data_IF_091910580024
#
_entry.id   IF_091910580024
#
_cell.length_a   1.000
_cell.length_b   1.000
_cell.length_c   1.000
_cell.angle_alpha   90.00
_cell.angle_beta   90.00
_cell.angle_gamma   90.00
#
_symmetry.space_group_name_H-M   'P 1'
#
loop_
_entity.id
_entity.type
_entity.pdbx_description
1 polymer ?
#
# COMPACT_ATOMS: atom_id res chain seq x y z
N UNK A 1 11.93 18.24 13.06
CA UNK A 1 10.41 18.44 13.60
C UNK A 1 9.61 17.62 12.99
N UNK A 2 9.04 18.30 11.52
CA UNK A 2 8.22 17.31 11.00
C UNK A 2 8.84 16.02 10.18
N UNK A 3 9.99 15.85 10.12
CA UNK A 3 10.25 15.05 10.04
C UNK A 3 10.53 13.41 10.53
N UNK A 4 10.60 14.18 12.13
CA UNK A 4 10.48 13.03 12.99
C UNK A 4 8.74 12.93 13.25
N UNK A 5 8.06 13.72 13.10
CA UNK A 5 6.30 13.30 13.34
C UNK A 5 6.34 12.49 12.02
N UNK A 6 6.38 12.75 11.21
CA UNK A 6 6.12 11.95 9.77
C UNK A 6 7.26 10.50 10.08
N UNK A 7 8.06 10.08 10.52
CA UNK A 7 8.76 8.71 11.05
C UNK A 7 7.87 8.18 12.04
N UNK A 8 7.44 9.18 12.71
CA UNK A 8 6.41 8.46 14.20
C UNK A 8 5.33 7.63 13.83
N UNK A 9 4.92 8.41 13.06
CA UNK A 9 3.28 8.13 11.94
C UNK A 9 3.33 7.20 11.19
N UNK A 10 4.28 7.08 10.14
CA UNK A 10 4.75 5.44 9.67
C UNK A 10 4.99 4.53 10.38
N UNK A 11 5.86 4.59 11.76
CA UNK A 11 6.11 3.66 12.67
C UNK A 11 5.10 3.12 13.39
N UNK A 12 3.71 4.09 13.50
CA UNK A 12 2.95 3.69 14.07
C UNK A 12 1.88 3.09 13.44
N UNK A 13 1.65 3.61 12.15
CA UNK A 13 0.72 2.80 11.46
C UNK A 13 0.91 1.82 10.68
N UNK A 14 2.79 1.36 10.10
CA UNK A 14 3.02 0.04 9.99
C UNK A 14 2.87 -1.04 11.16
N UNK A 15 3.25 -0.55 12.48
CA UNK A 15 3.18 -1.50 13.33
C UNK A 15 1.46 -1.99 14.07
N UNK A 16 0.88 -1.23 13.65
CA UNK A 16 -0.71 -1.60 13.60
C UNK A 16 -0.79 -3.19 12.41
N UNK A 17 -0.66 -3.05 11.10
CA UNK A 17 -0.09 -3.79 10.33
C UNK A 17 0.54 -5.31 10.75
N UNK A 18 1.55 -4.91 11.38
CA UNK A 18 2.76 -6.22 12.02
C UNK A 18 1.69 -6.70 12.85
N UNK A 19 0.97 -6.00 14.38
CA UNK A 19 0.10 -6.67 14.94
C UNK A 19 -0.85 -7.77 14.51
N UNK A 20 -1.69 -7.49 13.52
CA UNK A 20 -2.62 -7.94 12.31
C UNK A 20 -1.80 -9.38 12.06
N UNK A 21 -0.87 -9.18 11.35
CA UNK A 21 0.03 -10.29 10.44
C UNK A 21 0.47 -11.63 11.43
N UNK A 22 0.93 -10.91 13.16
CA UNK A 22 1.65 -11.79 13.82
C UNK A 22 0.53 -12.77 14.83
N UNK A 23 -0.80 -12.42 14.52
CA UNK A 23 -2.09 -12.80 14.83
C UNK A 23 -2.28 -14.07 13.85
N UNK A 24 -2.62 -13.58 12.48
CA UNK A 24 -2.97 -14.73 11.72
C UNK A 24 -2.16 -15.47 11.22
N UNK A 25 -0.51 -15.62 11.64
CA UNK A 25 0.57 -16.54 11.84
C UNK A 25 0.39 -17.48 12.74
N UNK A 26 0.17 -16.44 14.00
CA UNK A 26 -0.21 -17.47 15.35
C UNK A 26 -1.07 -18.05 15.66
N UNK A 27 -2.71 -18.00 14.68
CA UNK A 27 -3.87 -18.95 14.01
C UNK A 27 -3.33 -19.83 13.25
N UNK A 28 -2.54 -19.64 12.49
CA UNK A 28 -2.07 -20.72 11.48
C UNK A 28 -1.40 -21.75 12.11
N UNK A 29 -0.34 -21.14 13.46
CA UNK A 29 0.35 -22.28 13.43
C UNK A 29 -0.62 -23.36 14.58
N UNK A 30 -1.62 -22.53 15.26
CA UNK A 30 -2.53 -23.69 16.28
C UNK A 30 -3.50 -24.29 15.43
N UNK A 31 -3.73 -23.65 14.09
CA UNK A 31 -5.03 -24.46 13.32
C UNK A 31 -4.37 -25.41 12.24
N UNK A 32 -3.30 -26.11 12.33
CA UNK A 32 -2.94 -26.85 11.31
C UNK A 32 -3.49 -28.39 11.02
N UNK A 33 -4.84 -28.21 11.29
CA UNK A 33 -5.91 -29.30 10.61
C UNK A 33 -7.64 -28.76 10.25
N UNK A 34 -8.39 -27.67 10.75
CA UNK A 34 -9.64 -27.87 10.55
C UNK A 34 -10.44 -27.06 9.82
N UNK A 35 -9.94 -25.73 10.35
CA UNK A 35 -10.70 -24.62 10.02
C UNK A 35 -10.18 -23.29 10.31
N UNK A 36 -9.94 -22.26 9.58
CA UNK A 36 -8.99 -20.87 9.39
C UNK A 36 -10.10 -20.31 9.93
N UNK A 37 -9.85 -19.91 11.07
CA UNK A 37 -10.57 -18.62 11.47
C UNK A 37 -11.54 -17.56 10.85
N UNK A 38 -12.78 -17.60 10.72
CA UNK A 38 -12.92 -15.88 9.54
C UNK A 38 -12.26 -14.71 10.25
N UNK A 39 -11.92 -14.85 11.55
CA UNK A 39 -11.23 -13.49 12.32
C UNK A 39 -9.75 -13.10 12.04
N UNK A 40 -8.83 -14.85 11.80
CA UNK A 40 -7.59 -14.95 11.26
C UNK A 40 -7.55 -13.97 9.30
N UNK A 41 -8.58 -14.45 8.72
CA UNK A 41 -8.75 -13.40 7.38
C UNK A 41 -8.64 -12.62 7.37
N UNK A 42 -9.29 -11.81 8.59
CA UNK A 42 -9.99 -10.57 8.47
C UNK A 42 -8.63 -9.57 9.12
N UNK A 43 -8.08 -10.14 9.67
CA UNK A 43 -6.58 -9.51 10.21
C UNK A 43 -5.55 -9.33 8.97
N UNK A 44 -5.63 -10.80 8.47
CA UNK A 44 -4.83 -10.58 6.96
C UNK A 44 -5.36 -9.64 6.35
N UNK A 45 -6.58 -9.59 5.92
CA UNK A 45 -6.83 -8.53 5.10
C UNK A 45 -6.72 -6.77 5.83
N UNK A 46 -7.15 -6.69 6.99
CA UNK A 46 -6.71 -5.35 7.60
C UNK A 46 -4.97 -4.83 7.53
N UNK A 47 -3.86 -6.46 7.69
CA UNK A 47 -2.45 -6.02 7.63
C UNK A 47 -2.11 -5.54 5.67
N UNK A 48 -3.15 -6.24 4.93
CA UNK A 48 -2.45 -5.72 3.59
C UNK A 48 -2.85 -4.45 3.49
N UNK A 49 -4.01 -3.97 4.02
CA UNK A 49 -4.65 -2.52 3.95
C UNK A 49 -3.94 -1.57 4.38
N UNK A 50 -2.92 -1.54 5.98
CA UNK A 50 -2.45 -0.65 6.55
C UNK A 50 -0.87 -0.94 5.70
N UNK A 51 -0.35 -1.80 5.58
CA UNK A 51 0.80 -1.62 4.41
C UNK A 51 1.02 -1.32 3.19
N UNK A 52 -0.08 -1.29 2.58
CA UNK A 52 -0.47 -0.84 1.06
C UNK A 52 -0.66 0.40 0.85
N UNK A 53 -1.15 1.49 2.59
CA UNK A 53 -1.56 2.64 2.50
C UNK A 53 -3.41 3.42 1.62
N UNK A 54 -3.87 1.84 1.91
CA UNK A 54 -4.82 1.85 0.98
C UNK A 54 -6.30 3.00 2.23
N UNK A 55 -7.51 3.70 1.69
CA UNK A 55 -8.32 3.62 2.80
C UNK A 55 -8.52 2.61 4.06
N UNK A 56 -8.63 3.14 5.05
CA UNK A 56 -8.73 4.73 5.66
C UNK A 56 -6.85 4.99 5.82
N UNK A 57 -6.08 3.95 6.26
CA UNK A 57 -4.68 4.02 6.79
C UNK A 57 -3.76 4.50 5.52
N UNK A 58 -4.28 5.82 4.36
CA UNK A 58 -3.42 6.53 3.85
C UNK A 58 -2.16 7.47 4.17
N UNK A 59 -2.60 7.85 5.43
CA UNK A 59 -1.93 9.50 5.95
C UNK A 59 -0.79 9.16 6.33
N UNK A 60 0.00 8.10 6.51
CA UNK A 60 1.60 7.84 6.53
C UNK A 60 1.77 7.82 5.16
N UNK A 61 1.66 7.30 4.10
CA UNK A 61 2.52 7.28 3.24
C UNK A 61 2.82 9.32 2.34
N UNK A 62 2.23 9.51 2.55
CA UNK A 62 1.64 11.48 2.18
C UNK A 62 3.29 11.89 2.97
N UNK A 63 2.78 11.74 4.60
CA UNK A 63 4.07 12.00 5.84
C UNK A 63 5.02 11.83 5.71
N UNK A 64 5.31 10.65 4.98
CA UNK A 64 6.82 9.94 4.85
C UNK A 64 7.78 10.65 3.80
N UNK A 65 6.99 12.00 3.25
CA UNK A 65 7.69 11.86 1.60
C UNK A 65 8.28 13.23 1.83
N UNK A 66 8.80 13.65 3.60
CA UNK A 66 9.87 14.42 4.07
C UNK A 66 11.41 13.36 3.89
N UNK A 67 11.56 12.83 3.63
CA UNK A 67 12.26 12.03 3.14
C UNK A 67 13.19 12.27 1.77
N UNK A 68 14.37 12.18 1.76
CA UNK A 68 15.41 12.22 0.65
C UNK A 68 14.82 11.45 -0.37
N UNK A 69 14.61 12.32 -1.73
CA UNK A 69 14.07 11.66 -3.27
C UNK A 69 14.67 9.94 -3.73
N UNK A 70 15.89 9.61 -3.38
CA UNK A 70 15.83 8.24 -3.28
C UNK A 70 15.62 7.56 -2.88
N UNK A 71 15.65 7.81 -1.14
CA UNK A 71 14.31 7.06 -0.22
C UNK A 71 13.11 6.80 -0.34
N UNK A 72 12.75 8.08 -0.87
CA UNK A 72 11.04 7.19 -1.34
C UNK A 72 10.91 7.03 -2.69
N UNK A 73 12.09 6.71 -3.58
CA UNK A 73 12.09 6.32 -4.49
C UNK A 73 12.11 4.74 -4.26
N UNK A 74 12.84 4.41 -4.02
CA UNK A 74 12.86 2.68 -3.17
C UNK A 74 12.08 2.50 -2.28
N UNK A 75 12.01 2.87 -1.17
CA UNK A 75 10.79 2.95 0.08
C UNK A 75 9.45 2.58 -0.22
N UNK A 76 9.11 4.03 -0.84
CA UNK A 76 7.45 4.38 -0.76
C UNK A 76 7.16 4.28 -1.93
N UNK A 77 7.82 3.95 -3.24
CA UNK A 77 7.42 3.38 -4.88
C UNK A 77 7.15 1.86 -4.78
N UNK A 78 8.29 1.28 -4.26
CA UNK A 78 8.82 0.27 -5.08
C UNK A 78 8.73 -1.06 -4.05
N UNK A 79 8.99 -0.87 -2.94
CA UNK A 79 8.81 -2.29 -1.83
C UNK A 79 7.86 -2.03 -0.85
N UNK A 80 7.90 -1.08 -0.08
CA UNK A 80 6.80 -1.09 1.19
C UNK A 80 5.47 -0.73 1.00
N UNK A 81 5.30 -0.17 0.06
CA UNK A 81 3.58 0.03 -0.40
C UNK A 81 3.34 -1.33 -1.15
N UNK A 82 4.16 -1.66 -2.06
CA UNK A 82 4.06 -3.42 -2.65
C UNK A 82 4.28 -4.48 -1.63
N UNK A 83 4.33 -4.33 -1.07
CA UNK A 83 4.93 -5.81 -0.19
C UNK A 83 3.36 -6.00 0.46
N UNK A 84 1.91 -4.65 0.84
CA UNK A 84 0.96 -5.45 1.42
C UNK A 84 0.17 -6.17 0.11
N UNK A 85 0.25 -5.65 -1.27
CA UNK A 85 -0.25 -6.33 -2.54
C UNK A 85 0.37 -7.91 -3.13
N UNK A 86 1.63 -7.86 -2.43
CA UNK A 86 2.16 -8.87 -3.00
C UNK A 86 1.73 -10.33 -1.73
N UNK A 87 1.74 -9.73 -0.50
CA UNK A 87 1.01 -10.46 0.47
C UNK A 87 -0.66 -10.93 0.35
N UNK A 88 -0.88 -10.03 -0.27
CA UNK A 88 -2.90 -10.61 -0.67
C UNK A 88 -2.63 -11.61 -1.81
N UNK A 89 -1.73 -10.84 -3.22
CA UNK A 89 -1.19 -12.26 -4.43
C UNK A 89 -0.49 -13.66 -3.58
N UNK A 90 -0.06 -13.95 -2.67
CA UNK A 90 0.25 -14.95 -1.88
C UNK A 90 -1.11 -15.89 -1.22
N UNK A 91 -1.64 -14.99 -0.73
CA UNK A 91 -2.91 -15.51 0.52
C UNK A 91 -4.32 -15.32 -0.13
N UNK A 92 -4.68 -14.88 -1.19
CA UNK A 92 -5.63 -14.47 -1.73
C UNK A 92 -6.28 -15.58 -2.78
N UNK A 93 -5.28 -16.22 -3.58
CA UNK A 93 -5.18 -16.47 -4.56
C UNK A 93 -5.91 -17.86 -3.88
N UNK A 94 -5.26 -18.50 -3.01
CA UNK A 94 -5.77 -19.62 -2.10
C UNK A 94 -6.94 -19.82 -1.44
N UNK A 95 -7.70 -18.74 -1.33
CA UNK A 95 -8.92 -18.83 -0.54
C UNK A 95 -10.03 -17.74 -1.21
N UNK A 96 -11.44 -18.32 -1.29
CA UNK A 96 -12.43 -18.17 -1.45
C UNK A 96 -12.74 -17.16 -0.58
N UNK A 97 -12.80 -15.86 -1.13
CA UNK A 97 -12.82 -14.69 0.19
C UNK A 97 -14.65 -13.95 -0.37
N UNK A 98 -15.35 -14.06 0.87
CA UNK A 98 -16.44 -13.30 0.99
C UNK A 98 -16.26 -11.58 0.90
N UNK A 99 -14.87 -11.38 1.08
CA UNK A 99 -14.23 -10.00 1.26
C UNK A 99 -13.95 -9.32 -0.52
N UNK A 100 -13.94 -10.04 -1.15
CA UNK A 100 -14.08 -9.58 -2.42
C UNK A 100 -15.20 -8.08 -2.49
N UNK A 101 -15.63 -8.26 -2.41
CA UNK A 101 -16.43 -6.46 -2.23
C UNK A 101 -16.29 -5.98 -1.72
N UNK A 102 -16.06 -6.10 -0.22
CA UNK A 102 -15.91 -5.13 0.37
C UNK A 102 -14.22 -4.18 -0.23
N UNK A 103 -13.29 -5.58 -0.73
CA UNK A 103 -12.17 -5.04 -1.14
C UNK A 103 -12.51 -3.90 -2.68
N UNK A 104 -12.93 -4.30 -3.23
CA UNK A 104 -13.82 -3.21 -4.73
C UNK A 104 -13.83 -1.96 -3.98
N UNK A 105 -15.03 -2.22 -3.05
CA UNK A 105 -15.79 -0.59 -2.66
C UNK A 105 -13.99 0.04 -1.54
N UNK A 106 -13.38 -0.18 -1.08
CA UNK A 106 -12.50 -0.01 -0.68
C UNK A 106 -11.54 0.52 -1.43
N UNK A 107 -10.76 0.00 -3.01
CA UNK A 107 -10.19 -0.07 -3.88
C UNK A 107 -10.64 1.62 -4.62
N UNK A 108 -12.21 1.47 -4.71
CA UNK A 108 -12.30 2.62 -5.80
C UNK A 108 -12.58 3.64 -4.83
N UNK A 109 -13.13 3.40 -3.56
CA UNK A 109 -13.04 5.06 -2.49
C UNK A 109 -11.59 5.30 -2.44
N UNK A 110 -10.49 4.55 -2.56
CA UNK A 110 -9.17 4.81 -2.04
C UNK A 110 -8.34 5.64 -3.33
N UNK A 111 -9.22 5.06 -4.29
CA UNK A 111 -8.40 5.49 -5.93
C UNK A 111 -9.22 6.93 -6.08
N UNK A 112 -10.67 7.03 -5.97
CA UNK A 112 -10.86 8.27 -6.05
C UNK A 112 -11.03 9.71 -4.85
N UNK A 113 -10.17 9.18 -3.84
CA UNK A 113 -9.80 10.19 -2.49
C UNK A 113 -8.70 10.46 -2.74
N UNK A 114 -7.48 9.62 -3.80
CA UNK A 114 -6.36 9.96 -3.70
C UNK A 114 -6.76 11.09 -4.77
N UNK A 115 -7.30 11.00 -5.97
CA UNK A 115 -7.30 11.72 -7.20
C UNK A 115 -7.60 13.29 -6.97
N UNK A 116 -8.96 12.98 -5.73
CA UNK A 116 -9.20 14.72 -5.25
C UNK A 116 -8.18 15.25 -4.66
N UNK A 117 -7.51 14.82 -3.89
CA UNK A 117 -6.45 15.11 -3.11
C UNK A 117 -5.17 15.60 -4.09
N UNK A 118 -5.00 15.40 -5.19
CA UNK A 118 -3.99 15.24 -5.91
C UNK A 118 -3.92 16.94 -6.16
N UNK A 119 -5.48 16.75 -6.86
CA UNK A 119 -5.88 18.59 -7.26
C UNK A 119 -5.79 19.34 -6.59
N UNK A 120 -5.79 19.55 -4.82
CA UNK A 120 -5.14 20.55 -4.37
C UNK A 120 -3.34 20.60 -3.79
N UNK A 121 -2.81 19.35 -4.24
CA UNK A 121 -1.72 19.55 -3.71
C UNK A 121 -0.89 20.30 -4.29
N UNK A 122 0.15 21.39 -3.91
CA UNK A 122 1.33 22.15 -4.64
C UNK A 122 2.55 21.21 -4.63
N UNK A 123 2.77 20.36 -3.55
CA UNK A 123 4.16 19.98 -3.59
C UNK A 123 3.91 18.82 -4.54
N UNK A 124 5.18 18.52 -5.47
CA UNK A 124 5.29 17.37 -6.51
C UNK A 124 5.99 15.92 -5.82
N UNK A 125 6.52 15.90 -4.72
CA UNK A 125 6.84 14.87 -3.70
C UNK A 125 5.51 14.24 -3.71
N UNK A 126 4.68 14.93 -3.08
CA UNK A 126 3.36 14.44 -2.70
C UNK A 126 2.34 14.49 -3.34
N UNK A 127 2.32 15.16 -4.64
CA UNK A 127 1.39 14.72 -5.69
C UNK A 127 2.17 13.23 -6.65
N UNK A 128 3.40 13.08 -6.72
CA UNK A 128 3.57 11.65 -6.94
C UNK A 128 3.17 10.53 -5.95
N UNK A 129 3.18 10.81 -4.48
CA UNK A 129 2.64 10.06 -3.71
C UNK A 129 1.16 9.50 -3.84
N UNK A 130 0.49 10.85 -3.91
CA UNK A 130 -1.02 10.39 -4.69
C UNK A 130 -1.33 9.54 -5.68
N UNK A 131 -0.31 9.59 -6.20
CA UNK A 131 -0.51 9.49 -7.46
C UNK A 131 0.62 7.72 -7.78
N UNK A 132 0.83 7.64 -6.38
CA UNK A 132 0.97 6.09 -6.42
C UNK A 132 -0.01 5.23 -5.51
N UNK A 133 -0.84 6.04 -4.48
CA UNK A 133 -1.95 5.88 -4.02
C UNK A 133 -3.06 5.17 -4.47
N UNK A 134 -3.39 6.24 -5.98
CA UNK A 134 -4.34 5.80 -6.76
C UNK A 134 -3.97 4.54 -7.58
N UNK A 135 -2.54 4.24 -8.17
CA UNK A 135 -2.49 3.03 -8.55
C UNK A 135 -2.44 1.80 -8.09
N UNK A 136 -1.63 1.83 -6.52
CA UNK A 136 -1.93 1.09 -5.68
C UNK A 136 -3.63 0.36 -5.26
N UNK A 137 -4.66 1.48 -5.22
CA UNK A 137 -5.61 1.03 -5.10
C UNK A 137 -6.65 0.40 -6.65
N UNK A 138 -5.87 0.90 -7.69
CA UNK A 138 -6.32 -0.02 -9.03
C UNK A 138 -5.56 -1.25 -8.95
N UNK A 139 -4.48 -1.64 -8.28
CA UNK A 139 -3.91 -2.59 -8.62
C UNK A 139 -4.77 -3.67 -7.30
N UNK A 140 -5.47 -3.12 -6.00
CA UNK A 140 -5.74 -4.05 -5.46
C UNK A 140 -7.75 -4.11 -6.18
N UNK A 141 -8.16 -3.11 -7.03
CA UNK A 141 -9.55 -3.34 -7.97
C UNK A 141 -9.19 -4.52 -8.63
N UNK A 142 -7.91 -4.76 -9.22
CA UNK A 142 -7.57 -6.01 -10.12
C UNK A 142 -7.58 -7.06 -8.94
N UNK A 143 -7.21 -7.23 -7.73
CA UNK A 143 -7.32 -8.46 -6.79
C UNK A 143 -8.63 -8.65 -6.43
N UNK A 144 -9.63 -7.66 -6.33
CA UNK A 144 -11.26 -8.26 -6.11
C UNK A 144 -12.04 -8.79 -7.21
N UNK A 145 -11.28 -8.78 -8.89
CA UNK A 145 -12.15 -9.18 -9.73
C UNK A 145 -11.17 -10.88 -10.02
N UNK A 146 -10.48 -10.66 -9.22
CA UNK A 146 -10.02 -12.39 -8.95
C UNK A 146 -8.78 -12.35 -10.22
N UNK A 147 -8.28 -10.66 -10.69
CA UNK A 147 -7.44 -11.23 -11.80
C UNK A 147 -5.79 -10.97 -11.43
N UNK A 148 -5.40 -12.14 -10.71
CA UNK A 148 -3.91 -12.20 -9.80
C UNK A 148 -2.60 -11.75 -10.75
N UNK A 149 -2.82 -12.21 -11.80
CA UNK A 149 -1.48 -12.51 -12.89
C UNK A 149 -1.40 -10.89 -13.25
N UNK A 150 -2.61 -10.75 -13.96
CA UNK A 150 -2.61 -9.09 -14.15
C UNK A 150 -2.13 -8.05 -13.15
N UNK A 151 -2.46 -8.06 -12.05
CA UNK A 151 -2.43 -7.26 -10.90
C UNK A 151 -1.00 -6.86 -10.11
N UNK A 152 -0.32 -8.77 -10.27
CA UNK A 152 1.26 -8.77 -10.81
C UNK A 152 2.19 -8.06 -11.30
N UNK A 153 1.69 -8.43 -13.00
CA UNK A 153 2.47 -7.72 -14.10
C UNK A 153 2.23 -6.19 -13.77
N UNK A 154 1.04 -5.52 -13.57
CA UNK A 154 0.46 -4.06 -13.21
C UNK A 154 1.77 -3.41 -12.62
N UNK A 155 1.44 -4.45 -10.75
CA UNK A 155 2.68 -3.91 -9.83
C UNK A 155 3.91 -3.83 -10.31
N UNK A 156 4.14 -4.43 -10.88
CA UNK A 156 6.03 -4.41 -11.67
C UNK A 156 5.87 -3.27 -12.17
N UNK A 157 5.18 -3.00 -13.29
CA UNK A 157 5.30 -1.78 -14.11
C UNK A 157 5.06 -0.62 -12.97
N UNK A 158 4.22 -0.57 -12.07
CA UNK A 158 4.36 0.59 -11.61
C UNK A 158 5.39 1.11 -10.83
N UNK A 159 5.88 -0.18 -10.17
CA UNK A 159 7.23 -0.08 -9.35
C UNK A 159 8.57 1.05 -10.50
N UNK A 160 8.77 0.27 -11.36
CA UNK A 160 9.93 0.80 -12.48
C UNK A 160 9.52 2.40 -12.61
N UNK A 161 8.29 2.24 -13.25
CA UNK A 161 7.59 3.78 -13.58
C UNK A 161 7.93 4.52 -12.75
N UNK A 162 7.24 4.16 -11.23
CA UNK A 162 7.44 5.30 -10.22
C UNK A 162 8.13 5.43 -9.82
N UNK A 163 9.47 4.41 -9.95
CA UNK A 163 10.84 4.76 -9.46
C UNK A 163 12.02 5.80 -10.03
N UNK A 164 11.42 5.62 -11.53
CA UNK A 164 12.02 6.65 -12.38
C UNK A 164 11.61 7.67 -12.00
N UNK A 165 10.03 8.20 -12.17
CA UNK A 165 9.47 9.23 -12.18
C UNK A 165 10.21 9.84 -10.26
N UNK A 166 10.28 9.11 -9.56
CA UNK A 166 10.91 9.46 -8.20
C UNK A 166 12.44 10.03 -8.43
N UNK A 167 13.02 10.05 -8.88
CA UNK A 167 14.66 10.26 -9.76
C UNK A 167 14.45 11.00 -10.53
N UNK A 168 13.89 11.62 -11.45
CA UNK A 168 13.45 12.71 -12.21
C UNK A 168 13.29 13.84 -11.77
N UNK A 169 12.31 13.52 -10.29
CA UNK A 169 11.55 14.92 -9.96
C UNK A 169 13.13 15.14 -8.56
N UNK A 170 13.73 14.12 -8.25
CA UNK A 170 14.99 14.53 -7.50
C UNK A 170 15.80 15.57 -8.21
N UNK A 171 16.27 14.71 -9.11
CA UNK A 171 16.92 15.44 -10.10
C UNK A 171 17.05 16.88 -10.48
N UNK A 172 15.51 17.23 -10.90
CA UNK A 172 14.92 18.46 -11.00
C UNK A 172 15.18 19.12 -9.84
N UNK A 173 14.55 18.87 -8.53
CA UNK A 173 14.77 19.63 -7.12
C UNK A 173 16.35 19.82 -7.31
N UNK A 174 17.22 18.71 -7.40
CA UNK A 174 18.29 19.25 -7.11
C UNK A 174 19.20 20.58 -7.98
N UNK A 175 18.82 20.36 -8.77
CA UNK A 175 19.36 21.66 -10.18
C UNK A 175 18.37 22.96 -10.50
N UNK A 176 17.50 23.02 -9.60
CA UNK A 176 16.48 24.17 -9.63
C UNK A 176 16.89 24.69 -7.78
N UNK A 177 17.84 24.46 -7.02
CA UNK A 177 18.11 24.57 -5.83
C UNK A 177 19.50 25.25 -5.93
#
# INVERSE_FOLDING_TARGET
>A
WEALSGALNTIFSNRIGDFFLIYFFCSEYKFMFSLMDMMSILFLFMSCLTKSSQFPFFGWLVKAMVAPTPVSSLVHSSTLVVSGCFLMYIYFENYNFNFMMFLFLISLLGMLISLMLILFEIDVKKMVAYSTMSQVSLIFLFFSYGWFFWSLLYLINHALFKSLLFLLVGTKIFYKN
#
